data_IF_110924141560
#
_entry.id   IF_110924141560
#
_cell.length_a   1.000
_cell.length_b   1.000
_cell.length_c   1.000
_cell.angle_alpha   90.00
_cell.angle_beta   90.00
_cell.angle_gamma   90.00
#
_symmetry.space_group_name_H-M   'P 1'
#
loop_
_entity.id
_entity.type
_entity.pdbx_description
1 polymer ?
#
# COMPACT_ATOMS: atom_id res chain seq x y z
N UNK A 1 -1.65 -50.87 30.38
CA UNK A 1 -0.81 -49.82 29.58
C UNK A 1 -0.36 -49.05 30.65
N UNK A 2 0.65 -48.58 30.47
CA UNK A 2 1.84 -47.86 31.70
C UNK A 2 0.82 -46.38 32.01
N UNK A 3 0.72 -46.44 33.67
CA UNK A 3 -0.02 -45.25 34.14
C UNK A 3 0.68 -43.93 33.26
N UNK A 4 2.26 -43.96 33.65
CA UNK A 4 3.24 -42.65 32.83
C UNK A 4 2.51 -42.24 31.38
N UNK A 5 1.99 -43.19 30.49
CA UNK A 5 1.86 -43.09 29.31
C UNK A 5 0.38 -42.53 28.78
N UNK A 6 -0.73 -43.16 30.00
CA UNK A 6 -2.45 -42.43 30.23
C UNK A 6 -2.28 -40.85 30.71
N UNK A 7 -1.41 -40.55 31.90
CA UNK A 7 -0.91 -38.96 31.95
C UNK A 7 -0.45 -38.18 31.35
N UNK A 8 0.45 -38.70 30.00
CA UNK A 8 1.04 -38.52 29.13
C UNK A 8 -0.18 -37.78 28.13
N UNK A 9 -1.11 -38.82 27.85
CA UNK A 9 -2.45 -38.86 26.88
C UNK A 9 -3.59 -37.37 27.28
N UNK A 10 -3.31 -37.68 28.65
CA UNK A 10 -4.48 -37.13 29.21
C UNK A 10 -3.81 -35.31 29.08
N UNK A 11 -2.51 -34.97 29.79
CA UNK A 11 -2.01 -33.69 29.36
C UNK A 11 -2.10 -33.30 27.82
N UNK A 12 -1.74 -34.34 26.76
CA UNK A 12 -1.77 -34.03 25.22
C UNK A 12 -2.88 -33.49 25.14
N UNK A 13 -4.21 -34.22 25.42
CA UNK A 13 -5.53 -33.28 24.88
C UNK A 13 -6.07 -32.63 25.92
N UNK A 14 -5.48 -32.01 27.06
CA UNK A 14 -5.68 -30.76 27.48
C UNK A 14 -5.49 -29.66 26.86
N UNK A 15 -3.65 -29.78 26.72
CA UNK A 15 -3.10 -29.17 26.08
C UNK A 15 -3.93 -28.41 24.57
N UNK A 16 -4.54 -29.17 23.73
CA UNK A 16 -5.26 -29.35 22.44
C UNK A 16 -6.19 -28.62 22.62
N UNK A 17 -6.97 -28.95 23.47
CA UNK A 17 -8.43 -28.43 24.09
C UNK A 17 -8.06 -26.64 24.30
N UNK A 18 -7.07 -26.64 25.13
CA UNK A 18 -6.60 -25.21 25.25
C UNK A 18 -6.06 -24.53 24.60
N UNK A 19 -5.58 -24.98 23.26
CA UNK A 19 -5.08 -24.41 22.25
C UNK A 19 -6.32 -23.93 20.90
N UNK A 20 -7.42 -24.96 21.06
CA UNK A 20 -8.55 -24.96 20.18
C UNK A 20 -9.59 -23.69 20.74
N UNK A 21 -9.25 -23.23 22.68
CA UNK A 21 -10.18 -22.38 23.16
C UNK A 21 -9.55 -21.01 22.51
N UNK A 22 -8.59 -21.24 22.65
CA UNK A 22 -7.78 -19.63 22.32
C UNK A 22 -7.54 -19.39 20.68
N UNK A 23 -7.97 -19.75 20.09
CA UNK A 23 -8.53 -19.81 18.57
C UNK A 23 -9.70 -19.19 19.05
N UNK A 24 -10.71 -19.91 19.56
CA UNK A 24 -12.31 -19.96 19.45
C UNK A 24 -12.44 -18.36 20.41
N UNK A 25 -11.44 -17.95 20.81
CA UNK A 25 -11.36 -17.17 21.57
C UNK A 25 -11.10 -15.78 20.50
N UNK A 26 -10.16 -16.42 19.89
CA UNK A 26 -9.40 -14.84 19.14
C UNK A 26 -10.80 -14.96 17.76
N UNK A 27 -11.58 -15.89 17.34
CA UNK A 27 -12.48 -15.77 16.88
C UNK A 27 -13.70 -14.74 16.59
N UNK A 28 -13.75 -15.46 18.27
CA UNK A 28 -15.13 -14.58 18.67
C UNK A 28 -14.80 -13.11 19.19
N UNK A 29 -13.84 -12.90 19.60
CA UNK A 29 -13.19 -11.52 19.99
C UNK A 29 -13.44 -10.48 18.72
N UNK A 30 -12.88 -11.24 17.72
CA UNK A 30 -12.56 -10.40 16.51
C UNK A 30 -10.76 -10.04 16.61
N UNK A 31 -10.33 -10.22 17.47
CA UNK A 31 -8.83 -10.13 17.20
C UNK A 31 -8.25 -11.20 16.53
N UNK A 32 -8.58 -12.12 15.24
CA UNK A 32 -8.01 -12.05 13.82
C UNK A 32 -7.84 -10.77 13.51
N UNK A 33 -7.23 -9.94 14.12
CA UNK A 33 -6.14 -8.69 13.26
C UNK A 33 -5.74 -9.65 12.03
N UNK A 34 -6.49 -9.27 10.80
CA UNK A 34 -5.84 -9.89 9.57
C UNK A 34 -4.08 -9.16 9.72
N UNK A 35 -2.92 -10.45 9.59
CA UNK A 35 -1.93 -9.51 9.09
C UNK A 35 -2.28 -8.58 8.46
N UNK A 36 -1.85 -7.48 8.57
CA UNK A 36 -1.83 -6.30 8.06
C UNK A 36 -1.35 -6.24 6.51
N UNK A 37 -1.90 -7.04 5.65
CA UNK A 37 -1.62 -6.25 4.26
C UNK A 37 -1.75 -4.60 4.44
N UNK A 38 -0.78 -3.83 4.97
CA UNK A 38 -1.03 -3.17 4.93
C UNK A 38 -1.84 -2.34 3.96
N UNK A 39 -3.49 -2.02 4.33
CA UNK A 39 -3.95 -1.32 3.19
C UNK A 39 -3.38 -0.22 3.09
N UNK A 40 -2.32 0.21 2.51
CA UNK A 40 -2.03 1.57 2.03
C UNK A 40 -2.75 2.31 2.10
N UNK A 41 -2.74 3.31 3.18
CA UNK A 41 -4.10 4.65 3.28
C UNK A 41 -3.89 5.33 2.09
N UNK A 42 -4.91 6.04 1.91
CA UNK A 42 -4.77 7.04 0.35
C UNK A 42 -3.54 8.02 0.25
N UNK A 43 -3.24 8.47 1.59
CA UNK A 43 -2.15 9.70 2.25
C UNK A 43 -0.88 8.53 1.57
N UNK A 44 -0.94 7.52 2.02
CA UNK A 44 0.35 6.52 1.76
C UNK A 44 0.87 6.29 0.37
N UNK A 45 -0.25 5.46 -0.30
CA UNK A 45 -0.24 5.58 -1.88
C UNK A 45 0.03 6.66 -2.66
N UNK A 46 -0.91 7.95 -2.10
CA UNK A 46 0.09 9.36 -3.25
C UNK A 46 1.26 9.28 -2.60
N UNK A 47 1.84 9.61 -1.73
CA UNK A 47 3.25 9.50 -1.08
C UNK A 47 4.22 8.33 -2.19
N UNK A 48 4.08 7.13 -2.14
CA UNK A 48 4.76 6.26 -2.96
C UNK A 48 4.26 6.28 -4.93
N UNK A 49 3.30 6.45 -4.71
CA UNK A 49 2.99 7.23 -6.71
C UNK A 49 3.83 8.36 -6.56
N UNK A 50 3.67 9.17 -5.89
CA UNK A 50 4.42 10.59 -5.98
C UNK A 50 5.91 10.42 -5.95
N UNK A 51 6.33 9.31 -5.06
CA UNK A 51 7.98 9.00 -5.51
C UNK A 51 8.74 8.44 -6.33
N UNK A 52 7.72 7.39 -6.83
CA UNK A 52 7.63 6.48 -8.15
C UNK A 52 7.72 7.69 -9.80
N UNK A 53 6.73 8.59 -9.44
CA UNK A 53 6.90 9.48 -10.68
C UNK A 53 7.81 10.85 -10.47
N UNK A 54 8.50 10.94 -12.14
CA UNK A 54 9.92 12.08 -12.07
C UNK A 54 8.90 13.28 -12.45
N UNK A 55 9.64 14.55 -12.15
CA UNK A 55 8.79 15.93 -11.99
C UNK A 55 9.33 16.33 -13.46
N UNK A 56 8.07 16.60 -14.52
CA UNK A 56 7.98 16.79 -15.57
C UNK A 56 9.21 18.49 -15.63
N UNK A 57 9.88 18.12 -16.60
CA UNK A 57 10.82 19.95 -17.41
C UNK A 57 11.22 19.24 -18.64
N UNK A 58 10.19 20.65 -19.23
CA UNK A 58 10.64 20.68 -20.58
C UNK A 58 11.99 21.22 -21.34
N UNK A 59 12.09 20.41 -22.24
CA UNK A 59 14.04 20.50 -22.61
C UNK A 59 13.60 20.00 -24.39
N UNK A 60 13.39 21.44 -24.88
CA UNK A 60 13.56 20.88 -26.51
C UNK A 60 14.65 20.27 -26.67
N UNK A 61 15.52 20.06 -26.67
CA UNK A 61 17.04 19.98 -27.35
C UNK A 61 16.77 18.19 -26.87
N UNK A 62 16.96 17.74 -26.00
CA UNK A 62 16.18 16.30 -25.46
C UNK A 62 15.56 16.26 -25.80
N UNK A 63 14.41 16.05 -26.65
CA UNK A 63 12.90 15.89 -26.78
C UNK A 63 12.02 15.71 -26.15
N UNK A 64 11.97 16.48 -24.30
CA UNK A 64 11.27 16.19 -23.29
C UNK A 64 10.26 16.97 -23.58
N UNK A 65 9.19 16.53 -24.19
CA UNK A 65 7.94 16.99 -24.24
C UNK A 65 6.69 16.33 -23.00
N UNK A 66 5.90 17.39 -22.99
CA UNK A 66 4.57 16.54 -21.88
C UNK A 66 3.95 14.67 -22.26
N UNK A 67 4.12 14.60 -23.78
CA UNK A 67 3.24 13.63 -24.25
C UNK A 67 4.24 12.54 -23.71
N UNK A 68 5.95 12.61 -24.03
CA UNK A 68 7.02 11.71 -23.53
C UNK A 68 6.93 10.96 -21.66
N UNK A 69 6.74 12.43 -21.40
CA UNK A 69 7.01 12.45 -20.14
C UNK A 69 5.11 11.71 -19.50
N UNK A 70 4.49 12.05 -20.27
CA UNK A 70 2.87 11.27 -19.65
C UNK A 70 2.90 9.82 -19.97
N UNK A 71 3.27 9.40 -21.26
CA UNK A 71 3.79 8.06 -21.71
C UNK A 71 3.97 7.05 -20.74
N UNK A 72 5.53 8.15 -20.35
CA UNK A 72 6.35 7.11 -18.94
C UNK A 72 5.65 6.66 -17.34
N UNK A 73 3.95 7.60 -17.20
CA UNK A 73 4.16 7.64 -15.97
C UNK A 73 2.04 7.52 -16.24
N UNK A 74 1.74 7.15 -17.08
CA UNK A 74 0.49 7.10 -17.50
C UNK A 74 -0.25 5.49 -16.91
N UNK A 75 0.92 4.79 -16.88
CA UNK A 75 0.59 3.47 -16.36
C UNK A 75 0.28 3.61 -14.30
N UNK A 76 1.12 4.65 -14.21
CA UNK A 76 1.26 4.66 -12.69
C UNK A 76 -0.20 5.45 -11.99
N UNK A 77 -0.39 5.96 -12.98
CA UNK A 77 -1.65 6.66 -12.92
C UNK A 77 -3.07 6.16 -13.05
N UNK A 78 -3.35 5.16 -14.15
CA UNK A 78 -4.24 4.12 -14.26
C UNK A 78 -4.18 2.99 -13.80
N UNK A 79 -2.85 2.52 -13.48
CA UNK A 79 -3.16 1.04 -12.85
C UNK A 79 -2.89 1.00 -11.47
N UNK A 80 -1.71 1.27 -11.57
CA UNK A 80 -1.14 1.81 -9.50
C UNK A 80 -2.45 2.61 -8.94
N UNK A 81 -2.44 3.84 -9.34
CA UNK A 81 -3.46 4.82 -9.24
C UNK A 81 -4.96 4.81 -9.22
N UNK A 82 -5.64 3.24 -10.01
CA UNK A 82 -6.57 2.82 -9.81
C UNK A 82 -7.33 2.97 -8.95
N UNK A 83 -6.89 2.72 -7.79
CA UNK A 83 -7.36 3.05 -5.92
C UNK A 83 -7.44 4.53 -5.74
N UNK A 84 -6.88 5.02 -5.85
CA UNK A 84 -7.00 6.68 -5.75
C UNK A 84 -7.98 7.43 -6.56
N UNK A 85 -9.02 8.47 -5.53
CA UNK A 85 -9.96 9.18 -6.14
C UNK A 85 -9.58 10.28 -7.31
N UNK A 86 -10.39 10.16 -8.38
CA UNK A 86 -10.15 11.06 -9.45
C UNK A 86 -9.42 12.18 -9.27
N UNK A 87 -9.81 13.07 -7.99
CA UNK A 87 -9.45 14.41 -7.81
C UNK A 87 -7.50 14.03 -6.78
N UNK A 88 -7.66 12.91 -6.43
CA UNK A 88 -6.35 12.83 -5.65
C UNK A 88 -5.33 12.47 -6.90
N UNK A 89 -5.66 11.56 -7.65
CA UNK A 89 -5.11 11.65 -8.91
C UNK A 89 -4.48 12.85 -9.90
N UNK A 90 -5.10 13.30 -9.96
CA UNK A 90 -5.34 14.87 -10.51
C UNK A 90 -4.64 15.66 -9.72
N UNK A 91 -4.05 15.53 -8.23
CA UNK A 91 -3.54 16.45 -7.56
C UNK A 91 -2.33 15.98 -7.89
N UNK A 92 -2.05 14.39 -7.74
CA UNK A 92 -0.91 14.14 -7.47
C UNK A 92 -0.18 14.37 -9.14
N UNK A 93 -0.54 14.59 -10.46
CA UNK A 93 -0.30 14.73 -11.75
C UNK A 93 0.09 16.04 -11.92
N UNK A 94 -0.69 17.16 -11.78
CA UNK A 94 -0.48 18.29 -11.44
C UNK A 94 1.00 19.23 -10.13
N UNK A 95 0.92 18.46 -9.21
CA UNK A 95 2.23 18.18 -8.10
C UNK A 95 3.14 18.25 -9.14
N UNK A 96 3.38 16.85 -10.20
CA UNK A 96 4.15 16.90 -10.86
C UNK A 96 5.20 18.14 -12.19
N UNK A 97 4.03 18.70 -12.41
CA UNK A 97 3.71 20.00 -13.43
C UNK A 97 4.18 21.20 -12.93
N UNK A 98 4.00 21.05 -11.32
CA UNK A 98 3.84 22.97 -10.94
C UNK A 98 5.50 23.29 -10.94
N UNK A 99 6.37 22.57 -11.37
CA UNK A 99 7.80 23.48 -11.31
C UNK A 99 7.65 24.55 -12.28
N UNK A 100 6.49 24.29 -13.26
CA UNK A 100 6.24 25.50 -14.37
C UNK A 100 6.20 26.64 -13.83
N UNK A 101 5.50 27.51 -12.58
CA UNK A 101 5.08 28.53 -12.25
C UNK A 101 6.06 29.11 -11.27
N UNK A 102 7.68 28.41 -10.92
CA UNK A 102 8.33 29.24 -10.74
C UNK A 102 9.67 29.89 -11.42
N UNK A 103 8.88 30.07 -13.18
CA UNK A 103 10.03 30.77 -13.76
C UNK A 103 9.19 31.57 -14.75
N UNK A 104 8.00 32.18 -13.92
CA UNK A 104 7.18 33.75 -14.85
C UNK A 104 7.20 34.37 -13.90
N UNK A 105 8.11 35.27 -13.40
CA UNK A 105 7.98 36.78 -12.88
C UNK A 105 8.89 37.32 -12.42
N UNK A 106 9.80 37.85 -13.57
CA UNK A 106 10.93 38.73 -13.83
C UNK A 106 10.52 39.55 -14.73
N UNK A 107 9.23 40.33 -14.87
CA UNK A 107 9.24 41.23 -15.97
C UNK A 107 9.86 42.77 -15.39
#
# INVERSE_FOLDING_TARGET
MDAHALQKILKQNTQQMQLMQQMMHALLSGELKPQQAVALTQPTLISELNGRMKTFTFDPDMGRCFTRWYDRHQEILMEDGASLAEDARLRLLLGKLDNLSATSAKF
#
